data_IF_639968484148
#
_entry.id   IF_639968484148
#
_cell.length_a   1.000
_cell.length_b   1.000
_cell.length_c   1.000
_cell.angle_alpha   90.00
_cell.angle_beta   90.00
_cell.angle_gamma   90.00
#
_symmetry.space_group_name_H-M   'P 1'
#
loop_
_entity.id
_entity.type
_entity.pdbx_description
1 polymer ?
#
# COMPACT_ATOMS: atom_id res chain seq x y z
N UNK A 1 29.13 -21.86 -38.58
CA UNK A 1 28.42 -21.18 -39.02
C UNK A 1 27.54 -21.08 -38.05
N UNK A 2 27.46 -20.32 -37.07
CA UNK A 2 26.42 -20.18 -35.76
C UNK A 2 25.25 -19.12 -36.37
N UNK A 3 24.47 -19.64 -36.51
CA UNK A 3 23.39 -18.77 -36.56
C UNK A 3 23.20 -18.42 -35.20
N UNK A 4 23.69 -17.04 -34.58
CA UNK A 4 23.47 -16.86 -33.40
C UNK A 4 21.72 -16.51 -33.59
N UNK A 5 20.62 -17.28 -33.13
CA UNK A 5 19.38 -17.19 -32.90
C UNK A 5 18.67 -16.36 -32.53
N UNK A 6 18.53 -15.08 -33.39
CA UNK A 6 17.84 -13.49 -33.03
C UNK A 6 17.12 -14.04 -32.59
N UNK A 7 16.96 -13.25 -30.96
CA UNK A 7 15.48 -13.84 -30.00
C UNK A 7 14.27 -13.30 -30.24
N UNK A 8 13.38 -14.32 -30.31
CA UNK A 8 12.37 -13.85 -31.01
C UNK A 8 11.51 -13.01 -30.30
N UNK A 9 10.81 -11.73 -30.40
CA UNK A 9 10.86 -10.32 -30.29
C UNK A 9 9.45 -10.66 -29.52
N UNK A 10 8.30 -11.67 -29.79
CA UNK A 10 7.23 -11.58 -28.68
C UNK A 10 7.62 -12.64 -27.75
N UNK A 11 8.46 -13.86 -27.82
CA UNK A 11 8.89 -14.52 -27.05
C UNK A 11 9.64 -14.27 -25.65
N UNK A 12 9.81 -12.80 -25.99
CA UNK A 12 11.04 -12.36 -24.96
C UNK A 12 10.19 -11.72 -24.09
N UNK A 13 9.05 -10.93 -24.97
CA UNK A 13 7.76 -9.94 -24.19
C UNK A 13 7.24 -10.51 -23.40
N UNK A 14 7.25 -11.74 -23.45
CA UNK A 14 6.06 -12.33 -22.92
C UNK A 14 6.91 -12.87 -21.38
N UNK A 15 8.15 -13.41 -21.53
CA UNK A 15 9.07 -13.56 -20.47
C UNK A 15 8.55 -12.47 -19.04
N UNK A 16 9.21 -11.45 -19.64
CA UNK A 16 9.09 -9.89 -18.92
C UNK A 16 7.78 -9.81 -18.29
N UNK A 17 6.26 -9.67 -18.80
CA UNK A 17 5.31 -10.06 -18.55
C UNK A 17 5.42 -11.16 -17.09
N UNK A 18 5.21 -11.92 -17.18
CA UNK A 18 5.66 -13.31 -16.92
C UNK A 18 6.31 -12.99 -15.44
N UNK A 19 7.47 -12.58 -15.62
CA UNK A 19 8.31 -11.87 -14.32
C UNK A 19 7.67 -11.18 -13.66
N UNK A 20 7.19 -10.07 -14.42
CA UNK A 20 6.47 -8.64 -13.49
C UNK A 20 4.97 -9.11 -13.29
N UNK A 21 4.05 -10.31 -13.44
CA UNK A 21 3.37 -10.88 -12.81
C UNK A 21 3.86 -11.40 -11.43
N UNK A 22 4.88 -12.64 -11.64
CA UNK A 22 5.45 -13.09 -10.56
C UNK A 22 5.67 -12.13 -9.63
N UNK A 23 6.92 -11.27 -9.50
CA UNK A 23 6.85 -9.87 -8.81
C UNK A 23 5.49 -9.28 -7.87
N UNK A 24 4.58 -9.01 -8.83
CA UNK A 24 3.64 -8.56 -8.54
C UNK A 24 2.93 -9.29 -7.37
N UNK A 25 2.64 -10.64 -7.73
CA UNK A 25 2.06 -11.58 -6.98
C UNK A 25 2.70 -11.60 -5.27
N UNK A 26 4.26 -11.83 -5.92
CA UNK A 26 5.10 -11.71 -4.50
C UNK A 26 4.95 -10.46 -3.84
N UNK A 27 4.56 -9.24 -4.46
CA UNK A 27 4.35 -7.90 -3.45
C UNK A 27 3.35 -8.31 -2.84
N UNK A 28 2.72 -8.39 -2.84
CA UNK A 28 0.84 -8.56 -2.55
C UNK A 28 1.10 -9.69 -1.63
N UNK A 29 1.40 -10.70 -1.40
CA UNK A 29 2.19 -11.70 -0.43
C UNK A 29 2.95 -11.05 0.42
N UNK A 30 4.40 -10.56 -0.24
CA UNK A 30 4.75 -10.15 0.90
C UNK A 30 4.00 -8.81 2.33
N UNK A 31 3.36 -8.58 1.23
CA UNK A 31 2.49 -7.52 2.71
C UNK A 31 1.92 -7.55 3.18
N UNK A 32 0.59 -8.52 2.54
CA UNK A 32 0.00 -9.71 3.42
C UNK A 32 0.51 -9.89 4.82
N UNK A 33 1.87 -10.84 4.12
CA UNK A 33 2.75 -11.60 5.21
C UNK A 33 3.32 -10.66 6.83
N UNK A 34 3.35 -9.22 6.19
CA UNK A 34 3.86 -8.46 7.12
C UNK A 34 2.81 -7.75 7.75
N UNK A 35 1.91 -7.56 7.17
CA UNK A 35 0.54 -7.50 8.59
C UNK A 35 -0.36 -8.75 9.54
N UNK A 36 0.14 -10.03 8.93
CA UNK A 36 0.01 -10.86 9.79
C UNK A 36 0.89 -11.48 11.13
N UNK A 37 2.13 -10.94 9.86
CA UNK A 37 3.47 -11.00 10.52
C UNK A 37 3.21 -10.03 12.41
N UNK A 38 2.89 -8.82 11.91
CA UNK A 38 2.99 -7.58 13.26
C UNK A 38 1.59 -8.32 14.03
N UNK A 39 0.54 -8.41 13.21
CA UNK A 39 -0.76 -8.83 14.21
C UNK A 39 -0.08 -10.32 15.19
N UNK A 40 -0.07 -11.15 14.74
CA UNK A 40 0.73 -12.32 15.46
C UNK A 40 2.05 -12.00 16.75
N UNK A 41 2.44 -11.19 16.77
CA UNK A 41 3.28 -10.05 17.83
C UNK A 41 2.74 -9.31 18.92
N UNK A 42 1.63 -8.33 17.97
CA UNK A 42 1.05 -7.06 19.02
C UNK A 42 -0.38 -7.98 19.57
N UNK A 43 -1.17 -8.93 19.16
CA UNK A 43 -2.14 -9.41 19.58
C UNK A 43 -2.18 -10.98 19.34
N UNK A 44 -2.98 -12.00 18.72
CA UNK A 44 -2.87 -12.76 18.43
C UNK A 44 -3.21 -13.25 16.95
N UNK A 45 -3.19 -14.76 16.62
CA UNK A 45 -3.59 -15.05 15.50
C UNK A 45 -5.09 -15.30 14.82
N UNK A 46 -5.65 -15.39 16.26
CA UNK A 46 -7.34 -15.05 15.93
C UNK A 46 -7.74 -13.53 15.65
N UNK A 47 -7.08 -12.50 16.37
CA UNK A 47 -7.73 -11.61 16.44
C UNK A 47 -7.05 -11.04 15.16
N UNK A 48 -6.43 -11.20 14.59
CA UNK A 48 -5.25 -10.38 13.11
C UNK A 48 -6.37 -10.88 12.48
N UNK A 49 -6.91 -12.24 12.56
CA UNK A 49 -8.14 -12.79 11.37
C UNK A 49 -8.96 -11.81 11.59
N UNK A 50 -9.70 -11.14 12.78
CA UNK A 50 -10.88 -10.90 13.09
C UNK A 50 -10.96 -9.43 12.95
N UNK A 51 -9.59 -8.48 12.63
CA UNK A 51 -9.24 -7.43 12.13
C UNK A 51 -9.27 -7.67 10.77
N UNK A 52 -8.47 -8.34 10.28
CA UNK A 52 -8.73 -8.20 8.67
C UNK A 52 -9.97 -8.50 8.05
N UNK A 53 -10.75 -8.75 8.95
CA UNK A 53 -12.18 -9.29 8.12
C UNK A 53 -12.92 -7.80 7.94
N UNK A 54 -12.75 -7.07 9.52
CA UNK A 54 -13.59 -6.19 9.73
C UNK A 54 -12.85 -5.02 8.70
N UNK A 55 -11.99 -5.08 8.25
CA UNK A 55 -11.41 -3.86 7.30
C UNK A 55 -10.64 -4.73 6.22
N UNK A 56 -11.55 -5.82 5.51
CA UNK A 56 -11.41 -6.31 4.42
C UNK A 56 -11.57 -5.65 2.91
N UNK A 57 -12.67 -4.56 3.13
CA UNK A 57 -13.07 -3.44 2.10
C UNK A 57 -11.69 -2.65 2.18
N UNK A 58 -10.77 -2.24 2.91
CA UNK A 58 -9.84 -1.25 2.51
C UNK A 58 -8.33 -2.47 2.57
N UNK A 59 -8.18 -3.31 3.56
CA UNK A 59 -7.07 -4.25 3.43
C UNK A 59 -6.50 -4.75 2.14
N UNK A 60 -7.77 -5.28 1.44
CA UNK A 60 -8.07 -6.25 0.29
C UNK A 60 -7.40 -5.50 -1.56
N UNK A 61 -8.06 -4.37 -1.20
CA UNK A 61 -7.62 -3.21 -2.21
C UNK A 61 -6.11 -2.43 -2.48
N UNK A 62 -6.05 -2.40 -1.12
CA UNK A 62 -4.30 -2.07 -0.65
C UNK A 62 -3.21 -3.10 -1.01
N UNK A 63 -3.76 -4.61 -0.63
CA UNK A 63 -2.74 -5.58 -1.08
C UNK A 63 -2.64 -5.73 -2.28
N UNK A 64 -4.05 -5.89 -3.37
CA UNK A 64 -4.27 -5.78 -4.81
C UNK A 64 -3.70 -4.53 -5.41
N UNK A 65 -3.95 -3.23 -5.18
CA UNK A 65 -3.54 -2.23 -5.21
C UNK A 65 -1.46 -2.44 -5.14
N UNK A 66 -1.74 -2.86 -4.20
CA UNK A 66 0.57 -2.58 -4.23
C UNK A 66 1.47 -3.99 -4.86
N UNK A 67 0.21 -5.31 -5.28
CA UNK A 67 0.96 -5.78 -6.00
C UNK A 67 1.15 -5.66 -7.17
N UNK A 68 0.03 -4.65 -8.09
CA UNK A 68 -0.34 -4.07 -9.13
C UNK A 68 1.40 -3.10 -9.18
N UNK A 69 1.18 -2.40 -8.42
CA UNK A 69 2.28 -1.28 -8.58
C UNK A 69 3.80 -1.77 -8.54
N UNK A 70 3.82 -3.04 -7.69
CA UNK A 70 5.28 -3.75 -7.59
C UNK A 70 5.49 -4.48 -9.22
N UNK A 71 4.39 -5.22 -9.39
CA UNK A 71 4.37 -5.39 -10.76
C UNK A 71 4.24 -4.69 -12.02
N UNK A 72 4.42 -3.86 -12.29
CA UNK A 72 3.95 -2.62 -13.12
C UNK A 72 5.52 -1.96 -12.99
N UNK A 73 6.08 -1.88 -11.82
CA UNK A 73 7.37 -1.32 -11.84
C UNK A 73 8.42 -2.39 -12.07
N UNK A 74 8.44 -3.80 -11.93
CA UNK A 74 9.07 -4.77 -12.36
C UNK A 74 9.35 -4.80 -13.82
N UNK A 75 7.91 -4.36 -14.70
CA UNK A 75 7.66 -4.28 -16.01
C UNK A 75 8.50 -3.11 -16.63
N UNK A 76 8.20 -2.32 -16.27
CA UNK A 76 9.10 -0.78 -16.66
C UNK A 76 10.89 -0.77 -16.12
N UNK A 77 10.87 -1.51 -15.05
CA UNK A 77 12.50 -1.75 -15.00
C UNK A 77 13.40 -2.78 -16.36
N UNK A 78 12.17 -3.93 -16.19
CA UNK A 78 12.59 -5.12 -17.12
C UNK A 78 12.82 -4.38 -18.17
N UNK A 79 11.57 -3.57 -19.13
CA UNK A 79 11.66 -2.80 -20.42
C UNK A 79 12.49 -2.26 -20.49
N UNK A 80 12.48 -1.30 -19.30
CA UNK A 80 14.01 -0.48 -19.66
C UNK A 80 15.21 -0.88 -19.62
N UNK A 81 15.34 -2.20 -19.02
CA UNK A 81 17.08 -3.01 -18.67
C UNK A 81 17.09 -3.19 -20.34
N UNK A 82 16.47 -4.29 -20.74
CA UNK A 82 16.53 -4.29 -22.24
C UNK A 82 16.56 -3.29 -23.39
N UNK A 83 16.24 -2.27 -23.26
CA UNK A 83 16.56 -0.85 -24.10
C UNK A 83 17.40 -0.56 -24.10
N UNK A 84 17.95 -0.40 -22.35
CA UNK A 84 19.58 -0.21 -22.22
C UNK A 84 20.57 -1.32 -22.86
N UNK A 85 19.98 -2.25 -22.79
CA UNK A 85 20.84 -3.54 -22.74
C UNK A 85 21.11 -3.36 -24.96
N UNK A 86 20.02 -2.96 -25.70
CA UNK A 86 19.70 -2.47 -27.06
C UNK A 86 20.48 -1.08 -26.94
N UNK A 87 20.30 0.01 -26.70
CA UNK A 87 21.17 1.23 -26.40
C UNK A 87 22.70 1.11 -25.52
N UNK A 88 23.02 0.04 -25.17
CA UNK A 88 24.44 -0.13 -24.54
C UNK A 88 25.22 0.27 -26.42
N UNK A 89 24.67 0.20 -26.91
CA UNK A 89 25.25 0.68 -28.25
C UNK A 89 25.30 2.04 -28.15
N UNK A 90 24.32 2.66 -27.61
CA UNK A 90 24.36 4.21 -28.05
C UNK A 90 23.20 4.68 -27.00
N UNK A 91 23.98 5.53 -25.51
CA UNK A 91 23.17 6.68 -24.33
C UNK A 91 21.93 6.81 -23.95
N UNK A 92 22.22 6.58 -22.76
CA UNK A 92 21.27 7.81 -21.17
C UNK A 92 19.52 8.12 -21.62
N UNK A 93 19.08 7.27 -20.44
CA UNK A 93 18.46 8.81 -19.86
C UNK A 93 17.65 8.29 -17.86
N UNK A 94 18.29 8.58 -16.80
CA UNK A 94 17.64 8.65 -16.08
C UNK A 94 16.04 9.59 -15.96
N UNK A 95 14.79 9.34 -15.01
CA UNK A 95 13.94 9.58 -14.69
C UNK A 95 12.75 8.88 -13.67
N UNK A 96 13.00 7.43 -13.55
CA UNK A 96 12.35 6.63 -12.97
C UNK A 96 12.34 6.46 -11.75
N UNK A 97 13.40 6.57 -10.65
CA UNK A 97 13.43 6.73 -9.25
C UNK A 97 12.66 7.39 -8.56
N UNK A 98 12.18 8.32 -8.74
CA UNK A 98 10.95 9.18 -8.03
C UNK A 98 9.72 8.78 -7.76
N UNK A 99 9.15 8.19 -8.40
CA UNK A 99 8.01 7.40 -7.62
C UNK A 99 7.37 6.23 -7.15
N UNK A 100 8.49 5.30 -7.02
CA UNK A 100 8.76 4.28 -6.45
C UNK A 100 9.37 4.31 -4.89
N UNK A 101 10.30 5.30 -4.73
CA UNK A 101 10.26 5.86 -3.40
C UNK A 101 9.45 6.50 -2.78
N UNK A 102 8.70 6.97 -3.48
CA UNK A 102 7.16 7.90 -2.07
C UNK A 102 6.51 6.75 -1.72
N UNK A 103 6.18 5.73 -2.41
CA UNK A 103 5.19 4.41 -2.44
C UNK A 103 5.62 3.33 -0.86
N UNK A 104 6.85 3.44 -1.28
CA UNK A 104 7.53 2.72 -0.32
C UNK A 104 8.20 3.39 1.09
N UNK A 105 8.09 4.73 1.34
CA UNK A 105 7.73 5.90 1.71
C UNK A 105 6.54 5.68 3.03
N UNK A 106 5.78 5.83 2.12
CA UNK A 106 4.47 6.03 2.65
C UNK A 106 3.88 4.58 3.56
N UNK A 107 4.44 3.49 2.72
CA UNK A 107 3.87 2.09 3.52
C UNK A 107 5.45 1.92 4.70
N UNK A 108 6.26 2.84 4.41
CA UNK A 108 7.02 2.79 5.70
C UNK A 108 6.47 3.56 6.88
N UNK A 109 6.02 4.54 7.01
CA UNK A 109 5.38 5.28 7.54
C UNK A 109 4.22 4.68 7.78
N UNK A 110 3.52 4.02 7.20
CA UNK A 110 2.45 3.02 7.67
C UNK A 110 2.94 1.90 8.53
N UNK A 111 4.23 1.52 8.59
CA UNK A 111 4.88 0.54 9.31
C UNK A 111 5.37 1.09 10.44
N UNK A 112 6.03 2.30 10.36
CA UNK A 112 6.76 2.80 11.53
C UNK A 112 5.77 3.49 12.30
N UNK A 113 4.78 3.74 12.39
CA UNK A 113 3.87 4.32 13.71
C UNK A 113 3.33 2.79 14.40
N UNK A 114 3.74 1.58 13.73
CA UNK A 114 3.25 0.75 14.74
C UNK A 114 4.68 0.09 15.69
N UNK A 115 6.16 0.62 14.69
CA UNK A 115 6.93 0.75 15.80
C UNK A 115 6.84 2.09 17.47
N UNK A 116 6.25 2.38 17.26
CA UNK A 116 4.85 3.15 18.31
C UNK A 116 4.87 2.59 19.54
N UNK A 117 4.62 1.15 19.44
CA UNK A 117 4.21 -0.34 19.60
C UNK A 117 5.44 -0.74 21.44
N UNK A 118 6.68 -0.38 20.57
CA UNK A 118 8.00 -0.33 21.45
C UNK A 118 7.92 0.91 22.53
N UNK A 119 7.60 1.93 22.19
CA UNK A 119 7.28 3.02 23.25
C UNK A 119 6.39 3.09 24.19
N UNK A 120 6.33 2.27 24.95
CA UNK A 120 5.52 1.98 26.39
C UNK A 120 6.53 2.75 27.74
N UNK A 121 7.30 3.81 27.57
CA UNK A 121 8.25 4.72 28.54
C UNK A 121 7.00 5.72 29.08
N UNK A 122 7.16 6.91 28.02
CA UNK A 122 6.73 8.03 28.91
C UNK A 122 5.35 9.24 27.59
N UNK A 123 4.82 8.47 26.73
CA UNK A 123 4.09 9.53 26.22
C UNK A 123 3.05 9.20 24.85
N UNK A 124 2.62 7.78 25.12
CA UNK A 124 1.97 7.15 24.12
C UNK A 124 0.31 7.12 24.30
N UNK A 125 -0.10 7.06 24.88
CA UNK A 125 -1.37 6.94 25.47
C UNK A 125 -2.72 7.86 24.45
N UNK A 126 -2.09 9.12 24.30
CA UNK A 126 -2.43 10.22 23.76
C UNK A 126 -2.94 9.79 22.14
N UNK A 127 -0.96 9.35 21.42
CA UNK A 127 -0.92 8.98 20.47
C UNK A 127 -1.80 7.78 19.72
N UNK A 128 -1.94 6.45 20.39
CA UNK A 128 -2.58 5.37 20.08
C UNK A 128 -4.17 5.63 20.10
N UNK A 129 -4.71 6.81 20.50
CA UNK A 129 -6.46 7.00 20.80
C UNK A 129 -6.20 7.84 18.96
N UNK A 130 -6.05 8.69 19.07
CA UNK A 130 -5.54 9.28 18.16
C UNK A 130 -5.21 8.55 16.63
N UNK A 131 -4.20 7.29 16.45
CA UNK A 131 -4.02 6.69 15.37
C UNK A 131 -5.34 5.80 14.95
N UNK A 132 -6.15 5.19 16.23
CA UNK A 132 -7.43 4.53 16.12
C UNK A 132 -8.76 5.31 15.68
N UNK A 133 -8.85 6.52 16.17
CA UNK A 133 -9.49 7.57 15.43
C UNK A 133 -9.93 6.98 13.68
N UNK A 134 -8.46 7.82 13.61
CA UNK A 134 -8.30 8.48 12.43
C UNK A 134 -7.57 7.06 11.28
N UNK A 135 -7.86 5.70 11.47
CA UNK A 135 -7.15 4.55 11.17
C UNK A 135 -7.95 4.29 9.70
N UNK A 136 -9.41 4.67 9.60
CA UNK A 136 -9.12 4.94 8.29
C UNK A 136 -9.40 5.70 7.05
N UNK A 137 -9.00 6.96 7.95
CA UNK A 137 -8.29 8.24 7.14
C UNK A 137 -7.01 7.64 5.59
N UNK A 138 -6.13 6.86 7.05
CA UNK A 138 -4.76 6.60 6.83
C UNK A 138 -4.96 5.59 5.92
N UNK A 139 -5.87 4.58 5.83
CA UNK A 139 -5.90 3.76 4.75
C UNK A 139 -7.00 4.33 3.32
N UNK A 140 -7.96 5.24 3.75
CA UNK A 140 -8.35 5.87 2.62
C UNK A 140 -6.93 7.08 1.71
N UNK A 141 -5.87 7.13 2.32
CA UNK A 141 -4.97 7.86 1.93
C UNK A 141 -4.13 6.95 1.53
N UNK A 142 -4.04 5.83 1.93
CA UNK A 142 -3.01 5.03 1.33
C UNK A 142 -3.75 4.34 -0.32
N UNK A 143 -5.21 4.20 -0.04
CA UNK A 143 -5.63 3.66 -1.11
C UNK A 143 -5.54 5.02 -2.55
N UNK A 144 -5.97 6.10 -2.39
CA UNK A 144 -5.70 7.00 -3.00
C UNK A 144 -4.62 7.46 -3.50
N UNK A 145 -3.32 7.29 -2.69
CA UNK A 145 -2.05 6.86 -3.12
C UNK A 145 -1.94 5.84 -4.71
N UNK A 146 -2.15 4.57 -3.85
CA UNK A 146 -2.19 3.69 -4.46
C UNK A 146 -2.74 3.35 -5.98
N UNK A 147 -4.24 4.39 -5.99
CA UNK A 147 -4.80 4.38 -7.67
C UNK A 147 -3.29 5.64 -8.24
N UNK A 148 -3.17 6.62 -7.64
CA UNK A 148 -2.35 7.30 -8.28
C UNK A 148 -1.49 7.12 -8.73
N UNK A 149 -0.79 6.16 -8.02
CA UNK A 149 0.90 5.84 -8.39
C UNK A 149 0.40 4.44 -9.51
N UNK A 150 -0.45 3.79 -9.74
CA UNK A 150 -1.03 2.86 -10.94
C UNK A 150 -1.57 3.53 -12.07
N UNK A 151 -1.77 5.09 -11.46
CA UNK A 151 -2.61 5.60 -13.02
C UNK A 151 -0.95 6.37 -13.40
N UNK A 152 0.07 6.55 -12.60
CA UNK A 152 1.07 7.40 -12.88
C UNK A 152 2.48 6.45 -13.84
N UNK A 153 2.26 5.34 -13.33
CA UNK A 153 2.91 4.26 -14.39
C UNK A 153 2.81 4.10 -14.89
N UNK A 154 0.81 4.02 -15.33
CA UNK A 154 0.23 3.36 -16.78
C UNK A 154 0.56 4.70 -17.64
N UNK A 155 0.60 5.74 -17.64
CA UNK A 155 0.92 6.93 -18.16
C UNK A 155 2.21 6.94 -18.70
N UNK A 156 3.26 6.68 -17.87
CA UNK A 156 4.73 6.73 -18.22
C UNK A 156 4.64 5.19 -19.34
N UNK A 157 4.53 4.20 -18.51
CA UNK A 157 4.42 2.89 -20.07
C UNK A 157 3.63 3.40 -21.37
N UNK A 158 2.54 4.31 -21.32
CA UNK A 158 1.82 5.08 -22.38
C UNK A 158 2.79 5.47 -23.33
N UNK A 159 3.03 7.04 -22.54
CA UNK A 159 3.88 8.06 -23.16
C UNK A 159 5.32 7.34 -23.69
N UNK A 160 6.23 6.26 -23.07
CA UNK A 160 7.24 6.01 -23.78
C UNK A 160 7.11 4.77 -24.71
N UNK A 161 6.11 4.52 -24.82
CA UNK A 161 5.62 3.22 -25.30
C UNK A 161 6.42 1.99 -25.24
N UNK A 162 6.43 2.18 -23.56
CA UNK A 162 7.02 0.66 -23.66
C UNK A 162 6.31 -0.69 -23.13
N UNK A 163 5.21 -0.61 -24.30
CA UNK A 163 4.25 -1.83 -24.40
C UNK A 163 4.88 -2.70 -25.89
N UNK A 164 4.52 -3.81 -25.79
CA UNK A 164 4.65 -5.00 -26.71
C UNK A 164 3.35 -4.62 -27.70
N UNK A 165 3.85 -4.88 -29.02
CA UNK A 165 3.22 -5.01 -30.17
C UNK A 165 2.03 -5.91 -29.94
N UNK A 166 0.86 -5.83 -29.68
CA UNK A 166 -0.27 -6.79 -29.53
C UNK A 166 -1.00 -7.24 -28.13
N UNK A 167 -0.49 -5.90 -27.07
CA UNK A 167 -0.49 -6.56 -25.57
C UNK A 167 -1.25 -5.83 -25.04
N UNK A 168 -2.47 -6.01 -23.99
CA UNK A 168 -3.29 -5.60 -23.32
C UNK A 168 -3.21 -4.12 -22.94
N UNK A 169 -1.76 -3.40 -22.79
CA UNK A 169 -1.12 -2.03 -23.11
C UNK A 169 -1.68 -0.98 -23.74
N UNK A 170 -1.35 -1.67 -24.88
CA UNK A 170 -1.60 -1.38 -26.35
C UNK A 170 -2.79 -0.59 -26.60
N UNK A 171 -3.73 -1.15 -26.44
CA UNK A 171 -5.51 -0.52 -26.11
C UNK A 171 -5.37 0.42 -25.05
N UNK A 172 -4.69 0.37 -24.16
CA UNK A 172 -4.87 1.62 -23.14
C UNK A 172 -4.26 3.11 -23.75
N UNK A 173 -3.75 3.39 -24.65
CA UNK A 173 -3.19 4.26 -25.64
C UNK A 173 -4.84 5.55 -26.08
N UNK A 174 -5.98 4.36 -25.83
CA UNK A 174 -6.73 5.00 -26.44
C UNK A 174 -7.86 6.30 -25.06
N UNK A 175 -7.25 5.79 -23.64
CA UNK A 175 -7.46 6.89 -22.97
C UNK A 175 -6.83 7.87 -22.69
N UNK A 176 -7.14 9.10 -22.85
CA UNK A 176 -6.46 10.08 -22.42
C UNK A 176 -5.94 10.54 -20.85
N UNK A 177 -4.72 9.76 -20.89
CA UNK A 177 -4.05 9.24 -19.90
C UNK A 177 -4.17 11.21 -18.50
N UNK A 178 -3.33 11.64 -19.03
CA UNK A 178 -4.12 13.29 -18.09
C UNK A 178 -5.22 13.44 -17.73
N UNK A 179 -6.24 13.40 -18.42
CA UNK A 179 -7.61 13.36 -17.77
C UNK A 179 -7.97 11.76 -17.22
N UNK A 180 -7.44 10.58 -17.33
CA UNK A 180 -7.05 9.36 -16.39
C UNK A 180 -6.57 9.75 -15.09
N UNK A 181 -5.20 10.63 -15.30
CA UNK A 181 -4.72 11.47 -14.25
C UNK A 181 -5.33 11.99 -12.90
N UNK A 182 -5.86 13.32 -13.60
CA UNK A 182 -6.65 14.14 -12.87
C UNK A 182 -7.41 13.68 -12.10
N UNK A 183 -8.34 12.58 -13.22
CA UNK A 183 -9.67 11.72 -12.56
C UNK A 183 -9.00 11.43 -11.57
N UNK A 184 -7.90 10.16 -11.48
CA UNK A 184 -7.52 9.56 -9.93
C UNK A 184 -7.28 10.52 -8.93
N UNK A 185 -6.81 11.86 -9.24
CA UNK A 185 -5.98 12.81 -8.39
C UNK A 185 -7.61 12.75 -7.60
N UNK A 186 -8.44 13.80 -8.11
CA UNK A 186 -9.67 14.35 -7.58
C UNK A 186 -10.77 13.29 -6.84
N UNK A 187 -11.18 11.95 -8.03
CA UNK A 187 -11.16 10.73 -7.12
C UNK A 187 -10.34 10.28 -5.58
N UNK A 188 -9.26 10.42 -5.38
CA UNK A 188 -8.06 9.92 -4.19
C UNK A 188 -8.78 11.38 -3.09
N UNK A 189 -8.83 12.30 -3.72
CA UNK A 189 -9.03 13.61 -2.73
C UNK A 189 -10.52 13.39 -2.37
N UNK A 190 -11.10 13.25 -3.43
CA UNK A 190 -12.90 12.90 -2.68
C UNK A 190 -13.12 12.11 -1.61
N UNK A 191 -12.54 10.88 -2.09
CA UNK A 191 -12.25 9.91 -1.06
C UNK A 191 -11.56 9.91 -0.03
N UNK A 192 -10.56 10.52 0.40
CA UNK A 192 -9.62 11.32 1.32
C UNK A 192 -10.81 12.01 2.01
N UNK A 193 -11.22 13.11 1.70
CA UNK A 193 -11.95 14.31 2.39
C UNK A 193 -13.15 13.99 3.16
N UNK A 194 -14.08 13.22 2.05
CA UNK A 194 -15.01 12.16 2.73
C UNK A 194 -15.01 11.50 3.70
N UNK A 195 -13.91 10.72 4.11
CA UNK A 195 -13.23 9.94 5.01
C UNK A 195 -13.44 10.95 6.16
N UNK A 196 -12.06 11.72 6.19
CA UNK A 196 -11.64 12.89 6.96
C UNK A 196 -12.84 13.36 7.49
N UNK A 197 -13.93 13.86 6.86
CA UNK A 197 -14.81 14.55 7.09
C UNK A 197 -15.99 13.60 8.08
N UNK A 198 -16.66 12.86 7.77
CA UNK A 198 -16.70 11.64 8.65
C UNK A 198 -16.51 11.14 10.25
N UNK A 199 -14.73 11.19 9.75
CA UNK A 199 -14.03 10.98 10.89
C UNK A 199 -13.91 12.34 12.06
N UNK A 200 -13.86 13.27 11.47
CA UNK A 200 -14.16 14.38 12.24
C UNK A 200 -15.58 15.29 12.72
N UNK A 201 -16.78 15.03 11.82
CA UNK A 201 -18.08 14.42 12.38
C UNK A 201 -18.46 14.00 13.45
N UNK A 202 -18.04 12.69 13.40
CA UNK A 202 -17.93 11.17 14.65
C UNK A 202 -17.56 11.70 16.10
N UNK A 203 -16.28 11.93 15.88
CA UNK A 203 -15.31 12.77 16.78
C UNK A 203 -15.76 14.11 17.24
N UNK A 204 -16.20 14.96 16.83
CA UNK A 204 -17.12 16.27 17.42
C UNK A 204 -18.36 15.73 17.81
N UNK A 205 -19.17 15.13 17.45
CA UNK A 205 -20.57 14.54 17.69
C UNK A 205 -20.54 13.89 19.21
N UNK A 206 -19.20 13.56 19.88
CA UNK A 206 -18.70 13.09 21.15
C UNK A 206 -18.83 13.99 22.87
N UNK A 207 -19.56 15.16 22.57
CA UNK A 207 -19.83 16.01 23.67
C UNK A 207 -21.55 16.00 23.70
N UNK A 208 -22.29 15.55 23.44
CA UNK A 208 -23.65 15.32 23.72
C UNK A 208 -24.14 14.06 23.87
N UNK A 209 -24.48 13.32 24.59
CA UNK A 209 -24.90 12.00 25.01
C UNK A 209 -24.09 11.16 25.08
N UNK A 210 -23.29 10.60 26.25
CA UNK A 210 -23.09 9.36 26.95
C UNK A 210 -23.08 9.34 28.20
N UNK A 211 -23.96 9.21 28.19
CA UNK A 211 -24.43 8.58 29.87
C UNK A 211 -23.68 7.44 30.08
N UNK A 212 -22.93 7.32 31.07
CA UNK A 212 -21.80 6.54 31.74
C UNK A 212 -23.20 6.02 32.75
N UNK A 213 -23.20 4.95 32.79
CA UNK A 213 -24.07 3.72 33.45
C UNK A 213 -22.89 2.74 34.05
N UNK A 214 -22.24 3.40 34.89
CA UNK A 214 -21.69 2.73 35.94
C UNK A 214 -21.59 1.29 36.14
N UNK A 215 -21.57 0.39 35.47
CA UNK A 215 -21.68 -1.08 35.57
C UNK A 215 -20.56 -1.46 36.46
N UNK A 216 -20.60 -2.02 37.80
CA UNK A 216 -19.37 -2.22 38.77
C UNK A 216 -18.88 -3.66 38.77
N UNK A 217 -19.52 -4.44 37.86
CA UNK A 217 -18.84 -5.83 37.34
C UNK A 217 -17.57 -6.66 36.41
N UNK A 218 -17.08 -5.16 35.86
CA UNK A 218 -16.18 -5.55 34.85
C UNK A 218 -14.56 -5.06 35.28
N UNK A 219 -14.62 -5.39 36.69
CA UNK A 219 -13.30 -5.00 37.31
C UNK A 219 -11.69 -6.48 37.15
N UNK A 220 -12.04 -6.76 35.53
CA UNK A 220 -11.20 -7.83 35.24
C UNK A 220 -9.74 -6.79 34.90
N UNK A 221 -9.80 -5.54 34.67
CA UNK A 221 -8.18 -5.31 34.67
C UNK A 221 -7.45 -5.23 36.17
N UNK A 222 -7.79 -5.05 36.79
CA UNK A 222 -7.15 -5.19 38.25
C UNK A 222 -6.00 -5.60 38.27
N UNK A 223 -6.21 -7.29 37.88
CA UNK A 223 -5.07 -8.41 37.99
C UNK A 223 -3.78 -7.88 37.28
N UNK A 224 -3.51 -7.18 35.84
CA UNK A 224 -2.40 -6.98 35.67
C UNK A 224 -1.91 -5.96 36.37
N UNK A 225 -2.39 -5.14 36.78
CA UNK A 225 -2.32 -3.54 38.10
C UNK A 225 -1.37 -4.24 39.26
N UNK A 226 -1.95 -5.24 39.92
CA UNK A 226 -1.38 -6.20 41.24
C UNK A 226 -0.37 -7.39 40.88
N UNK A 227 -0.42 -7.57 39.56
CA UNK A 227 1.02 -8.65 39.46
C UNK A 227 2.25 -8.03 38.68
N UNK A 228 1.86 -6.65 38.85
CA UNK A 228 3.71 -5.54 38.64
C UNK A 228 3.55 -5.43 39.36
N UNK A 229 2.78 -5.08 40.77
CA UNK A 229 3.55 -4.46 41.76
C UNK A 229 4.21 -5.88 43.48
N UNK A 230 3.78 -6.88 42.75
CA UNK A 230 4.37 -8.12 43.48
C UNK A 230 6.17 -8.38 43.03
N UNK A 231 6.14 -7.81 41.95
CA UNK A 231 7.17 -8.29 40.70
C UNK A 231 8.43 -6.82 41.21
N UNK A 232 7.93 -5.90 41.99
CA UNK A 232 9.05 -4.73 42.01
C UNK A 232 9.78 -4.95 43.57
N UNK A 233 9.21 -5.30 44.15
CA UNK A 233 9.42 -5.71 45.21
C UNK A 233 10.41 -6.77 45.68
#
# INVERSE_FOLDING_TARGET
MNQELEPNPGKTMNRIIIIAILWGVFGAFAIASVFFFIMALAASWKEGWAVFNQLAGWVVPLILGFGIQVGLFAYMKLVLAKRKAELASGATTASVSTAGGMSAMSMVACCAHHLTDVVPFLGISALSLFVTEFQQTFLALGLASNIIGITMMLKTISEHELYGEGSFLSKMRFLNMKIALIGSIVLGLLLFLGVLLKNLISSGGGMYEKDYHFNPDLASGLVCVQLWRELTL
#
